data_IF_043809508313
#
_entry.id   IF_043809508313
#
_cell.length_a   1.000
_cell.length_b   1.000
_cell.length_c   1.000
_cell.angle_alpha   90.00
_cell.angle_beta   90.00
_cell.angle_gamma   90.00
#
_symmetry.space_group_name_H-M   'P 1'
#
loop_
_entity.id
_entity.type
_entity.pdbx_description
1 polymer ?
#
# COMPACT_ATOMS: atom_id res chain seq x y z
N UNK A 1 22.29 -1.38 -0.40
CA UNK A 1 21.86 -1.13 -1.66
C UNK A 1 20.50 -2.33 -1.52
N UNK A 2 19.04 -1.75 -1.73
CA UNK A 2 17.91 -2.20 -1.76
C UNK A 2 18.24 -3.22 -2.58
N UNK A 3 17.72 -4.33 -2.25
CA UNK A 3 17.80 -5.74 -3.27
C UNK A 3 15.95 -5.61 -4.05
N UNK A 4 15.81 -5.63 -4.90
CA UNK A 4 14.16 -5.59 -5.60
C UNK A 4 14.37 -7.09 -6.15
N UNK A 5 13.82 -7.82 -5.80
CA UNK A 5 13.36 -9.65 -6.27
C UNK A 5 11.89 -9.26 -6.51
N UNK A 6 11.71 -9.82 -7.84
CA UNK A 6 10.31 -9.84 -8.50
C UNK A 6 9.94 -11.23 -8.31
N UNK A 7 8.71 -11.19 -8.09
CA UNK A 7 7.85 -12.59 -7.93
C UNK A 7 6.88 -12.90 -8.83
N UNK A 8 6.91 -13.44 -9.32
CA UNK A 8 5.87 -13.74 -10.86
C UNK A 8 5.42 -14.91 -10.36
N UNK A 9 3.67 -14.67 -9.88
CA UNK A 9 3.13 -16.02 -9.79
C UNK A 9 2.51 -16.25 -10.88
N UNK A 10 2.17 -15.18 -11.97
CA UNK A 10 2.12 -16.09 -13.52
C UNK A 10 2.21 -15.18 -14.37
N UNK A 11 2.33 -15.90 -15.90
CA UNK A 11 2.42 -15.08 -17.61
C UNK A 11 2.03 -14.28 -17.47
N UNK A 12 1.83 -12.95 -17.43
CA UNK A 12 1.21 -12.10 -18.46
C UNK A 12 1.38 -11.57 -19.35
N UNK A 13 0.46 -11.47 -20.57
CA UNK A 13 0.89 -10.64 -21.16
C UNK A 13 1.54 -9.32 -21.53
N UNK A 14 2.40 -8.85 -22.25
CA UNK A 14 2.94 -7.82 -22.45
C UNK A 14 2.45 -6.79 -22.91
N UNK A 15 1.53 -6.33 -21.65
CA UNK A 15 0.86 -4.96 -21.35
C UNK A 15 1.54 -3.50 -20.81
N UNK A 16 1.72 -2.78 -21.32
CA UNK A 16 1.91 -0.92 -20.90
C UNK A 16 2.23 -1.17 -18.68
N UNK A 17 3.22 -1.16 -18.40
CA UNK A 17 3.77 -1.31 -16.74
C UNK A 17 2.71 -0.58 -16.25
N UNK A 18 1.95 -0.67 -15.23
CA UNK A 18 1.17 -0.29 -13.86
C UNK A 18 1.81 1.10 -13.53
N UNK A 19 3.09 0.61 -13.26
CA UNK A 19 4.24 1.43 -12.63
C UNK A 19 5.50 1.08 -13.07
N UNK A 20 6.17 1.82 -13.35
CA UNK A 20 7.62 2.85 -14.07
C UNK A 20 8.00 3.35 -13.22
N UNK A 21 9.52 3.26 -12.37
CA UNK A 21 10.47 4.06 -11.76
C UNK A 21 11.45 3.62 -12.46
N UNK A 22 11.98 4.63 -13.53
CA UNK A 22 13.07 5.11 -14.23
C UNK A 22 14.26 5.83 -13.71
N UNK A 23 15.57 5.32 -13.41
CA UNK A 23 16.49 6.22 -13.12
C UNK A 23 16.83 6.96 -12.16
N UNK A 24 16.06 6.40 -11.27
CA UNK A 24 15.56 6.98 -9.82
C UNK A 24 16.59 7.25 -8.88
N UNK A 25 17.06 8.65 -8.36
CA UNK A 25 18.58 9.24 -7.76
C UNK A 25 17.65 9.60 -6.08
N UNK A 26 18.42 9.78 -5.51
CA UNK A 26 18.02 10.64 -4.06
C UNK A 26 18.92 10.48 -3.22
N UNK A 27 19.15 11.88 -2.44
CA UNK A 27 19.92 11.82 -1.73
C UNK A 27 19.51 12.69 -0.46
N UNK A 28 19.60 12.73 0.83
CA UNK A 28 19.50 13.77 1.91
C UNK A 28 20.38 14.20 2.24
N UNK A 29 20.44 15.69 2.31
CA UNK A 29 22.11 16.00 2.08
C UNK A 29 23.42 15.79 1.38
N UNK A 30 24.37 14.95 2.08
CA UNK A 30 25.71 14.52 1.44
C UNK A 30 25.21 13.47 0.79
N UNK A 31 24.07 12.10 2.30
CA UNK A 31 23.78 11.20 1.74
C UNK A 31 22.95 10.77 0.72
N UNK A 32 23.63 9.66 0.10
CA UNK A 32 22.79 9.24 -1.33
C UNK A 32 21.87 7.74 -0.42
N UNK A 33 20.84 8.08 -0.72
CA UNK A 33 19.53 6.83 -0.13
C UNK A 33 19.52 5.72 -1.75
N UNK A 34 19.27 6.22 -2.80
CA UNK A 34 18.53 5.60 -3.78
C UNK A 34 19.73 6.27 -4.89
N UNK A 35 20.78 4.86 -5.33
CA UNK A 35 21.65 5.57 -6.88
C UNK A 35 20.79 4.45 -7.62
N UNK A 36 20.39 5.13 -8.88
CA UNK A 36 19.89 4.87 -10.17
C UNK A 36 19.25 3.62 -9.87
N UNK A 37 18.09 3.54 -9.42
CA UNK A 37 17.21 2.97 -9.17
C UNK A 37 15.71 2.50 -10.57
N UNK A 38 15.85 1.48 -11.05
CA UNK A 38 14.77 1.46 -12.31
C UNK A 38 13.88 -0.19 -11.98
N UNK A 39 12.84 -0.02 -11.81
CA UNK A 39 12.26 -1.60 -12.28
C UNK A 39 10.26 -1.21 -12.84
N UNK A 40 10.09 -1.81 -12.84
CA UNK A 40 8.68 -1.96 -13.72
C UNK A 40 7.49 -3.01 -12.49
N UNK A 41 6.32 -2.84 -12.53
CA UNK A 41 5.45 -3.57 -11.62
C UNK A 41 4.43 -3.52 -12.87
N UNK A 42 3.82 -4.54 -13.74
CA UNK A 42 2.68 -4.98 -14.26
C UNK A 42 1.26 -5.24 -13.44
N UNK A 43 -0.21 -4.93 -14.35
CA UNK A 43 -0.88 -5.54 -13.28
C UNK A 43 -1.19 -6.89 -13.09
N UNK A 44 -1.65 -7.22 -11.58
CA UNK A 44 -1.45 -8.83 -11.16
C UNK A 44 0.06 -9.15 -11.00
N UNK A 45 0.64 -7.97 -10.56
CA UNK A 45 2.05 -8.53 -10.29
C UNK A 45 2.88 -7.99 -8.86
N UNK A 46 3.30 -8.80 -7.95
CA UNK A 46 3.64 -8.49 -6.73
C UNK A 46 5.15 -8.22 -6.77
N UNK A 47 5.44 -7.12 -6.40
CA UNK A 47 6.93 -7.28 -6.32
C UNK A 47 7.48 -6.76 -5.01
N UNK A 48 8.65 -7.61 -3.97
CA UNK A 48 8.83 -7.41 -3.03
C UNK A 48 10.17 -6.37 -3.05
N UNK A 49 10.41 -5.68 -2.37
CA UNK A 49 11.78 -4.65 -2.10
C UNK A 49 12.01 -5.23 -0.90
N UNK A 50 13.21 -5.89 -1.02
CA UNK A 50 14.27 -6.62 -0.18
C UNK A 50 15.07 -5.53 0.05
N UNK A 51 15.71 -5.37 1.68
CA UNK A 51 16.98 -5.06 1.84
C UNK A 51 17.31 -4.78 3.44
N UNK A 52 18.56 -3.85 4.03
CA UNK A 52 18.46 -3.68 5.29
C UNK A 52 17.80 -2.42 5.72
N UNK A 53 17.32 -2.40 7.19
CA UNK A 53 17.01 -0.87 7.59
C UNK A 53 17.63 0.14 6.78
N UNK A 54 17.06 0.95 6.55
CA UNK A 54 17.98 2.60 5.94
C UNK A 54 18.16 2.34 4.80
N UNK A 55 17.91 0.46 3.69
CA UNK A 55 18.19 0.83 1.90
C UNK A 55 17.13 1.43 1.56
N UNK A 56 16.36 2.18 1.82
CA UNK A 56 15.29 3.71 0.82
C UNK A 56 14.44 2.50 0.67
N UNK A 57 13.96 1.75 1.22
CA UNK A 57 12.90 0.95 0.93
C UNK A 57 11.72 2.28 1.25
N UNK A 58 11.30 2.59 2.51
CA UNK A 58 10.34 3.35 2.61
C UNK A 58 10.49 4.72 1.91
N UNK A 59 11.49 5.21 1.45
CA UNK A 59 11.96 6.25 0.72
C UNK A 59 10.84 5.63 -0.63
N UNK A 60 10.99 4.65 -1.56
CA UNK A 60 10.87 4.57 -3.01
C UNK A 60 9.14 4.70 -2.80
N UNK A 61 8.49 4.11 -1.63
CA UNK A 61 6.91 4.43 -1.25
C UNK A 61 6.72 5.74 -1.46
N UNK A 62 7.67 6.35 -0.18
CA UNK A 62 7.38 8.10 -0.45
C UNK A 62 7.36 8.67 -1.96
N UNK A 63 7.99 8.25 -2.61
CA UNK A 63 8.50 8.70 -4.09
C UNK A 63 7.38 8.33 -4.98
N UNK A 64 7.04 6.82 -4.72
CA UNK A 64 5.58 6.50 -5.89
C UNK A 64 4.59 6.97 -4.95
N UNK A 65 4.31 7.09 -3.87
CA UNK A 65 3.59 7.81 -3.65
C UNK A 65 3.43 9.72 -4.14
N UNK A 66 4.49 10.60 -4.35
CA UNK A 66 4.59 11.65 -4.22
C UNK A 66 4.96 12.97 -3.37
N UNK A 67 4.88 12.01 -1.91
CA UNK A 67 5.28 12.56 -0.56
C UNK A 67 6.63 12.87 -0.79
N UNK A 68 7.59 12.66 -1.35
CA UNK A 68 9.46 12.79 -1.89
C UNK A 68 9.18 12.84 -3.45
N UNK A 69 10.48 13.72 -3.74
CA UNK A 69 10.55 13.81 -5.59
C UNK A 69 11.99 13.71 -5.71
N UNK A 70 12.35 12.58 -6.41
CA UNK A 70 13.56 12.21 -6.71
C UNK A 70 14.29 13.41 -7.19
N UNK A 71 15.87 13.39 -7.02
CA UNK A 71 16.62 14.03 -7.77
C UNK A 71 16.62 13.70 -8.71
N UNK A 72 16.68 12.74 -9.34
CA UNK A 72 17.02 12.22 -11.19
C UNK A 72 16.04 11.29 -11.14
N UNK A 73 15.81 11.13 -12.42
CA UNK A 73 14.75 10.07 -12.66
C UNK A 73 13.15 10.45 -12.87
N UNK A 74 12.35 9.73 -13.49
CA UNK A 74 11.12 9.54 -13.91
C UNK A 74 10.44 8.58 -12.97
N UNK A 75 8.89 8.69 -12.53
CA UNK A 75 7.92 7.84 -12.41
C UNK A 75 6.94 7.77 -12.95
N UNK A 76 6.59 6.93 -13.42
CA UNK A 76 5.48 6.73 -14.71
C UNK A 76 3.97 5.79 -14.36
N UNK A 77 2.88 6.50 -14.45
CA UNK A 77 1.86 5.18 -14.23
C UNK A 77 1.70 4.91 -15.56
N UNK A 78 1.59 4.19 -15.87
CA UNK A 78 1.05 3.64 -17.53
C UNK A 78 1.78 4.43 -18.20
N UNK A 79 1.13 5.38 -19.35
CA UNK A 79 1.79 6.18 -20.01
C UNK A 79 1.91 7.40 -19.47
N UNK A 80 1.53 8.09 -18.41
CA UNK A 80 1.68 9.23 -17.75
C UNK A 80 2.69 9.58 -16.72
N UNK A 81 3.66 10.39 -17.01
CA UNK A 81 4.93 10.78 -16.45
C UNK A 81 4.31 11.36 -14.46
N UNK A 82 4.09 10.96 -13.58
CA UNK A 82 3.97 11.62 -12.48
C UNK A 82 4.88 11.88 -11.42
N UNK A 83 6.13 12.01 -12.12
CA UNK A 83 7.21 12.74 -11.04
C UNK A 83 7.07 14.11 -10.38
N UNK A 84 6.15 15.31 -10.99
CA UNK A 84 6.29 16.23 -10.43
C UNK A 84 4.37 16.08 -9.78
N UNK A 85 3.82 14.96 -9.88
CA UNK A 85 2.63 15.67 -9.34
C UNK A 85 2.58 14.86 -7.56
N UNK A 86 1.90 15.93 -7.05
CA UNK A 86 1.78 15.72 -5.28
C UNK A 86 1.14 14.49 -5.20
N UNK A 87 1.23 13.88 -3.74
CA UNK A 87 -0.03 12.95 -3.15
C UNK A 87 -1.20 12.98 -3.17
N UNK A 88 -1.60 13.78 -3.01
CA UNK A 88 -3.17 13.90 -3.98
C UNK A 88 -3.49 13.94 -4.48
N UNK A 89 -3.22 14.37 -5.80
CA UNK A 89 -2.56 14.11 -7.69
C UNK A 89 -2.72 12.52 -7.57
N UNK A 90 -1.46 12.25 -7.22
CA UNK A 90 -1.47 10.84 -7.41
C UNK A 90 -2.49 9.86 -6.88
N UNK A 91 -2.57 10.05 -5.42
CA UNK A 91 -2.96 8.83 -4.73
C UNK A 91 -5.07 8.68 -5.60
N UNK A 92 -5.74 10.12 -5.94
CA UNK A 92 -6.81 10.05 -6.51
C UNK A 92 -6.89 9.24 -8.21
N UNK A 93 -5.76 10.11 -8.62
CA UNK A 93 -5.87 10.01 -10.35
C UNK A 93 -5.36 8.46 -10.67
N UNK A 94 -4.56 7.94 -9.78
CA UNK A 94 -3.86 6.41 -10.09
C UNK A 94 -4.64 5.05 -8.93
N UNK A 95 -5.51 5.55 -8.24
CA UNK A 95 -5.83 4.90 -7.27
C UNK A 95 -4.86 4.12 -6.28
N UNK A 96 -3.80 4.28 -6.01
CA UNK A 96 -3.19 3.97 -4.88
C UNK A 96 -3.70 3.92 -3.30
N UNK A 97 -3.45 3.01 -2.91
CA UNK A 97 -3.68 2.11 -1.91
C UNK A 97 -2.57 1.67 -1.33
N UNK A 98 -2.10 2.57 0.44
CA UNK A 98 -0.91 2.69 1.48
C UNK A 98 -1.02 2.24 2.56
N UNK A 99 -0.68 1.18 2.74
CA UNK A 99 -0.31 0.43 4.37
C UNK A 99 0.67 0.97 4.81
N UNK A 100 0.88 1.80 5.91
CA UNK A 100 2.18 2.43 6.35
C UNK A 100 2.88 1.48 7.63
N UNK A 101 4.10 1.28 7.20
CA UNK A 101 4.98 0.73 8.31
C UNK A 101 4.05 0.86 10.29
N UNK A 102 3.75 1.56 10.14
CA UNK A 102 2.84 2.40 11.53
C UNK A 102 1.51 3.29 11.09
N UNK A 103 0.54 3.16 12.07
CA UNK A 103 -0.11 3.58 12.72
C UNK A 103 -1.18 3.48 11.11
N UNK A 104 -2.50 4.44 10.35
CA UNK A 104 -2.80 4.31 9.33
C UNK A 104 -4.28 4.18 9.61
N UNK A 105 -4.61 4.43 10.83
CA UNK A 105 -6.31 4.12 11.84
C UNK A 105 -6.24 5.80 12.30
N UNK A 106 -7.39 5.54 12.96
CA UNK A 106 -8.01 6.68 13.96
C UNK A 106 -7.87 5.68 15.70
N UNK A 107 -7.14 5.98 16.36
CA UNK A 107 -6.90 5.58 17.56
C UNK A 107 -8.48 5.17 18.36
N UNK A 108 -9.15 6.73 18.27
CA UNK A 108 -10.05 6.62 19.21
C UNK A 108 -11.64 5.78 18.72
N UNK A 109 -11.36 5.75 17.89
CA UNK A 109 -12.60 5.22 16.82
C UNK A 109 -12.29 3.64 16.67
N UNK A 110 -13.43 2.74 17.02
CA UNK A 110 -13.91 1.73 16.73
C UNK A 110 -13.46 1.20 15.63
N UNK A 111 -13.55 -0.20 15.11
CA UNK A 111 -12.58 -1.09 14.15
C UNK A 111 -13.86 -0.17 13.44
N UNK A 112 -15.08 -0.75 12.88
CA UNK A 112 -16.18 -0.31 12.10
C UNK A 112 -16.00 1.25 12.34
N UNK A 113 -15.78 2.08 13.08
CA UNK A 113 -15.90 3.61 12.58
C UNK A 113 -14.53 4.22 12.11
N UNK A 114 -13.28 3.77 12.21
CA UNK A 114 -12.56 3.21 11.36
C UNK A 114 -12.77 3.11 9.60
N UNK A 115 -13.45 2.36 9.33
CA UNK A 115 -13.65 1.70 8.00
C UNK A 115 -14.75 2.45 7.54
N UNK A 116 -16.00 3.24 8.06
CA UNK A 116 -17.19 3.93 7.76
C UNK A 116 -16.53 5.43 7.51
N UNK A 117 -15.72 5.81 8.73
CA UNK A 117 -14.65 7.20 7.78
C UNK A 117 -14.11 7.38 6.79
N UNK A 118 -13.34 6.24 6.48
CA UNK A 118 -12.88 6.33 4.88
C UNK A 118 -13.29 6.16 3.93
N UNK A 119 -14.49 5.13 3.98
CA UNK A 119 -15.71 4.40 2.91
C UNK A 119 -16.44 5.83 2.61
N UNK A 120 -17.08 7.25 3.94
CA UNK A 120 -17.60 8.42 3.68
C UNK A 120 -16.84 8.99 3.04
N UNK A 121 -15.40 9.23 2.58
CA UNK A 121 -14.41 9.91 1.45
C UNK A 121 -14.08 9.43 -0.01
N UNK A 122 -14.26 7.73 0.24
CA UNK A 122 -13.89 7.63 -0.69
C UNK A 122 -15.36 7.03 -1.72
N UNK A 123 -16.39 6.63 -1.26
CA UNK A 123 -17.48 6.12 -1.48
C UNK A 123 -18.64 6.76 -1.60
N UNK A 124 -19.63 7.28 -2.64
CA UNK A 124 -20.44 8.09 -2.77
C UNK A 124 -21.38 7.68 -1.60
N UNK A 125 -22.25 6.50 -2.70
CA UNK A 125 -23.32 5.84 -2.30
C UNK A 125 -23.16 5.35 -0.65
N UNK A 126 -23.97 5.46 0.30
CA UNK A 126 -24.47 4.94 1.56
C UNK A 126 -24.24 2.99 1.37
N UNK A 127 -25.35 2.62 0.58
CA UNK A 127 -25.47 1.48 0.24
C UNK A 127 -24.03 1.02 -0.08
N UNK A 128 -23.15 1.04 -0.77
CA UNK A 128 -21.95 0.95 -1.57
C UNK A 128 -21.06 0.73 -0.13
N UNK A 129 -20.99 1.81 0.59
CA UNK A 129 -20.05 1.90 1.75
C UNK A 129 -20.02 0.58 3.27
N UNK A 130 -21.55 0.73 3.50
CA UNK A 130 -22.05 -0.55 3.51
C UNK A 130 -21.70 -1.65 3.85
N UNK A 131 -22.38 -2.28 2.09
CA UNK A 131 -21.59 -3.57 1.81
C UNK A 131 -20.34 -3.85 1.70
N UNK A 132 -19.47 -2.72 1.51
CA UNK A 132 -18.17 -2.74 1.67
C UNK A 132 -17.16 -3.21 2.66
N UNK A 133 -17.86 -2.01 3.87
CA UNK A 133 -17.29 -2.35 5.12
C UNK A 133 -17.92 -3.77 5.53
N UNK A 134 -18.92 -4.47 5.69
CA UNK A 134 -19.33 -5.70 6.08
C UNK A 134 -18.65 -6.67 5.19
N UNK A 135 -18.53 -6.52 4.17
CA UNK A 135 -17.34 -7.52 3.23
C UNK A 135 -15.70 -7.46 3.66
N UNK A 136 -15.29 -6.33 4.12
CA UNK A 136 -13.71 -6.11 4.43
C UNK A 136 -14.19 -6.60 6.08
N UNK A 137 -15.27 -6.64 6.82
CA UNK A 137 -15.20 -6.91 8.16
C UNK A 137 -14.94 -8.51 8.12
N UNK A 138 -16.04 -9.32 7.38
CA UNK A 138 -16.17 -10.46 7.24
C UNK A 138 -14.08 -10.87 6.57
N UNK A 139 -14.23 -10.31 5.34
CA UNK A 139 -13.00 -10.86 4.70
C UNK A 139 -11.54 -10.93 5.70
N UNK A 140 -11.44 -10.21 6.34
CA UNK A 140 -10.37 -9.54 7.49
C UNK A 140 -10.58 -10.50 8.74
N UNK A 141 -11.76 -10.99 8.89
CA UNK A 141 -12.29 -11.58 10.47
C UNK A 141 -12.10 -10.59 11.26
N UNK A 142 -12.81 -9.74 11.41
CA UNK A 142 -13.04 -8.37 12.06
C UNK A 142 -14.28 -8.23 12.82
N UNK A 143 -15.29 -8.86 12.84
CA UNK A 143 -16.69 -9.21 13.26
C UNK A 143 -16.84 -8.94 14.82
N UNK A 144 -16.16 -9.98 15.05
CA UNK A 144 -15.82 -10.11 16.98
C UNK A 144 -14.64 -8.68 17.55
N UNK A 145 -14.36 -8.04 16.78
CA UNK A 145 -13.65 -6.49 17.43
C UNK A 145 -14.23 -5.56 16.95
N UNK A 146 -15.45 -5.73 15.95
CA UNK A 146 -15.70 -4.77 15.21
C UNK A 146 -16.29 -3.18 16.03
N UNK A 147 -16.87 -3.26 17.45
CA UNK A 147 -17.24 -2.24 18.15
C UNK A 147 -15.75 -1.92 18.99
N UNK A 148 -14.69 -2.69 19.00
CA UNK A 148 -13.76 -2.18 19.90
C UNK A 148 -12.87 -1.39 19.30
N UNK A 149 -12.54 -0.30 20.33
CA UNK A 149 -11.71 1.14 19.67
C UNK A 149 -10.18 0.43 19.25
N UNK A 150 -9.74 0.87 18.02
CA UNK A 150 -8.46 1.07 17.37
C UNK A 150 -7.45 0.55 18.61
N UNK A 151 -7.24 1.60 19.29
CA UNK A 151 -6.27 1.78 20.35
C UNK A 151 -5.98 0.54 21.50
N UNK A 152 -7.14 -0.21 21.47
CA UNK A 152 -7.01 -1.51 22.65
C UNK A 152 -6.41 -2.70 21.26
N UNK A 153 -6.71 -2.55 19.87
CA UNK A 153 -6.26 -3.76 19.18
C UNK A 153 -4.77 -4.51 19.12
N UNK A 154 -4.79 -5.49 19.10
CA UNK A 154 -3.62 -6.32 19.11
C UNK A 154 -2.51 -5.93 18.47
N UNK A 155 -1.57 -5.96 17.61
CA UNK A 155 -0.90 -6.06 16.75
C UNK A 155 -1.33 -6.14 15.10
N UNK A 156 -1.61 -7.96 15.53
CA UNK A 156 -1.75 -8.41 14.53
C UNK A 156 -3.51 -7.23 13.85
N UNK A 157 -4.50 -7.58 14.88
CA UNK A 157 -5.72 -7.00 14.81
C UNK A 157 -5.54 -5.83 13.90
N UNK A 158 -4.68 -4.43 14.30
CA UNK A 158 -4.46 -3.05 14.02
C UNK A 158 -3.78 -3.30 12.72
N UNK A 159 -2.96 -4.49 12.18
CA UNK A 159 -2.62 -4.55 10.73
C UNK A 159 -3.38 -5.12 9.76
N UNK A 160 -4.84 -6.01 10.52
CA UNK A 160 -5.68 -6.35 9.37
C UNK A 160 -6.53 -5.25 8.89
N UNK A 161 -7.00 -4.50 10.21
CA UNK A 161 -7.82 -3.22 9.78
C UNK A 161 -7.04 -2.20 8.92
N UNK A 162 -5.34 -1.74 8.65
CA UNK A 162 -5.58 -1.12 7.92
C UNK A 162 -4.96 -1.08 6.60
N UNK A 163 -4.91 -2.89 6.61
CA UNK A 163 -4.88 -3.17 5.02
C UNK A 163 -6.34 -3.59 4.43
N UNK A 164 -7.26 -3.32 5.29
CA UNK A 164 -8.65 -3.40 5.22
C UNK A 164 -9.14 -2.35 4.85
N UNK A 165 -8.76 -1.10 5.57
CA UNK A 165 -8.80 0.04 5.30
C UNK A 165 -8.35 1.09 3.62
N UNK A 166 -7.11 0.67 3.59
CA UNK A 166 -6.33 0.53 2.30
C UNK A 166 -7.03 -0.06 0.80
N UNK A 167 -7.73 -0.91 1.17
CA UNK A 167 -8.51 -1.74 0.15
C UNK A 167 -9.73 -1.06 0.09
N UNK A 168 -10.65 -0.35 0.50
CA UNK A 168 -11.60 0.14 0.65
C UNK A 168 -12.15 1.05 -0.47
N UNK A 169 -11.34 1.43 -1.34
CA UNK A 169 -11.27 2.12 -2.33
C UNK A 169 -10.71 1.42 -3.73
N UNK A 170 -10.69 0.22 -3.73
CA UNK A 170 -10.33 -0.96 -4.61
C UNK A 170 -9.00 -0.03 -5.45
N UNK A 171 -8.01 0.21 -4.61
CA UNK A 171 -6.36 0.34 -5.68
C UNK A 171 -6.15 -0.36 -6.40
N UNK A 172 -5.79 0.11 -7.73
CA UNK A 172 -5.19 -0.36 -8.69
C UNK A 172 -3.49 -0.52 -8.26
N UNK A 173 -3.00 -0.48 -7.20
CA UNK A 173 -1.96 -0.12 -6.94
C UNK A 173 -1.81 -0.06 -5.98
N UNK A 174 -1.44 -1.03 -4.24
CA UNK A 174 -1.47 -1.66 -3.22
C UNK A 174 -0.15 -1.36 -2.66
N UNK A 175 0.80 -0.65 -1.95
CA UNK A 175 1.78 -0.33 -1.37
C UNK A 175 2.38 -0.79 0.21
N UNK A 176 2.91 -1.79 0.52
CA UNK A 176 2.30 -2.88 1.65
C UNK A 176 4.05 -2.00 2.05
N UNK A 177 3.95 -1.50 3.17
CA UNK A 177 5.43 -1.11 3.67
C UNK A 177 5.49 -1.54 5.50
N UNK A 178 6.06 -2.77 5.19
CA UNK A 178 6.60 -3.69 6.37
C UNK A 178 4.94 -4.56 7.03
N UNK A 179 4.32 -5.08 6.44
CA UNK A 179 3.23 -5.17 7.02
C UNK A 179 3.18 -6.11 7.57
N UNK A 180 4.50 -7.42 7.29
CA UNK A 180 4.38 -8.35 7.88
C UNK A 180 5.59 -8.69 9.58
N UNK A 181 5.74 -6.99 9.32
CA UNK A 181 6.31 -6.65 10.76
C UNK A 181 6.03 -7.63 12.16
N UNK A 182 6.45 -8.21 13.07
CA UNK A 182 5.54 -8.37 14.38
C UNK A 182 4.68 -9.09 14.38
N UNK A 183 4.30 -9.93 13.75
CA UNK A 183 3.12 -10.49 13.12
C UNK A 183 3.42 -12.28 14.15
N UNK A 184 2.32 -12.74 14.14
CA UNK A 184 2.31 -14.27 13.97
C UNK A 184 2.62 -15.05 12.51
N UNK A 185 2.49 -15.65 12.68
CA UNK A 185 2.79 -16.94 11.65
C UNK A 185 1.19 -17.16 11.04
N UNK A 186 0.24 -17.52 11.61
CA UNK A 186 -0.81 -17.63 11.32
C UNK A 186 -1.90 -16.30 10.16
N UNK A 187 -1.43 -15.08 10.93
CA UNK A 187 -1.77 -13.62 11.07
C UNK A 187 -0.62 -13.44 9.25
N UNK A 188 -0.09 -13.60 9.11
CA UNK A 188 1.00 -13.44 7.90
C UNK A 188 0.42 -14.55 6.73
N UNK A 189 0.29 -15.60 7.22
CA UNK A 189 -0.08 -16.98 5.95
C UNK A 189 -1.57 -16.21 5.82
N UNK A 190 -2.47 -15.60 6.77
CA UNK A 190 -3.86 -15.65 6.12
C UNK A 190 -3.78 -13.98 5.37
N UNK A 191 -3.09 -12.76 5.64
CA UNK A 191 -2.86 -11.94 4.60
C UNK A 191 -1.80 -12.14 3.52
N UNK A 192 -1.00 -13.19 3.40
CA UNK A 192 -0.99 -13.53 2.48
C UNK A 192 -1.90 -14.18 1.34
N UNK A 193 -2.80 -14.53 1.46
CA UNK A 193 -3.81 -15.58 1.38
C UNK A 193 -4.53 -14.54 0.29
N UNK A 194 -4.62 -13.51 1.51
CA UNK A 194 -5.35 -12.47 0.56
C UNK A 194 -5.29 -11.52 -0.40
N UNK A 195 -3.33 -11.27 -0.14
CA UNK A 195 -2.53 -10.31 -0.97
C UNK A 195 -3.07 -10.83 -2.34
N UNK A 196 -2.37 -12.14 -2.23
CA UNK A 196 -2.45 -13.15 -3.90
C UNK A 196 -3.95 -13.25 -4.56
N UNK A 197 -4.92 -13.03 -3.54
CA UNK A 197 -6.59 -12.90 -3.95
C UNK A 197 -6.82 -11.84 -4.54
N UNK A 198 -5.56 -10.95 -4.50
CA UNK A 198 -6.29 -9.46 -4.93
C UNK A 198 -5.31 -9.60 -6.64
N UNK A 199 -4.74 -10.46 -6.78
CA UNK A 199 -3.99 -10.04 -8.40
C UNK A 199 -5.15 -10.33 -9.64
#
# INVERSE_FOLDING_TARGET
MAIIKKFRIKSFKKTNPLLELKNISMSFGQRKILDNISFKVSSGEILGLLGPNGAGKSTIFNLIMGVLKPDFGTINFGTKNATNYPIYQRTRMFNIGYVPQYGGYFSDLTTHENLKAVAQVLIKNVQEQNTKIEYLISKFELDYIKNIKASLLSGGQKKKLVIALALLGEPKILLLDECFAALDVLTIQMLQKIIVSLQ
#
